data_IF_393646357916
#
_entry.id   IF_393646357916
#
_cell.length_a   1.000
_cell.length_b   1.000
_cell.length_c   1.000
_cell.angle_alpha   90.00
_cell.angle_beta   90.00
_cell.angle_gamma   90.00
#
_symmetry.space_group_name_H-M   'P 1'
#
loop_
_entity.id
_entity.type
_entity.pdbx_description
1 polymer ?
#
# COMPACT_ATOMS: atom_id res chain seq x y z
N UNK A 1 -7.83 25.41 -25.12
CA UNK A 1 -7.40 24.41 -24.11
C UNK A 1 -5.95 24.50 -24.30
N UNK A 2 -5.18 24.75 -23.33
CA UNK A 2 -3.88 24.92 -23.56
C UNK A 2 -3.71 24.00 -22.08
N UNK A 3 -3.26 22.55 -22.95
CA UNK A 3 -2.73 21.82 -22.08
C UNK A 3 -0.98 22.48 -21.08
N UNK A 4 -1.10 22.49 -20.00
CA UNK A 4 -0.17 22.77 -19.35
C UNK A 4 1.17 22.18 -19.40
N UNK A 5 2.02 22.36 -20.63
CA UNK A 5 3.13 21.84 -20.94
C UNK A 5 4.65 22.26 -20.01
N UNK A 6 4.12 21.60 -18.34
CA UNK A 6 5.40 21.49 -17.35
C UNK A 6 5.40 19.97 -17.30
N UNK A 7 6.66 20.19 -18.27
CA UNK A 7 7.51 18.84 -17.72
C UNK A 7 7.99 18.60 -16.00
N UNK A 8 7.66 17.64 -15.50
CA UNK A 8 8.14 17.04 -13.58
C UNK A 8 9.62 17.21 -13.94
N UNK A 9 10.19 18.01 -13.89
CA UNK A 9 11.61 18.31 -13.67
C UNK A 9 12.24 17.33 -12.48
N UNK A 10 11.62 16.98 -11.14
CA UNK A 10 12.00 16.86 -10.46
C UNK A 10 10.79 15.63 -9.53
N UNK A 11 10.57 14.62 -9.36
CA UNK A 11 9.87 14.23 -8.33
C UNK A 11 10.62 14.53 -6.58
N UNK A 12 9.57 15.61 -5.76
CA UNK A 12 10.44 15.68 -4.61
C UNK A 12 10.44 14.18 -3.71
N UNK A 13 9.21 13.33 -4.11
CA UNK A 13 9.49 12.15 -3.08
C UNK A 13 11.02 11.44 -3.48
N UNK A 14 11.45 11.42 -4.41
CA UNK A 14 12.87 10.96 -4.79
C UNK A 14 14.20 11.41 -3.90
N UNK A 15 14.17 12.38 -3.29
CA UNK A 15 15.06 13.77 -2.78
C UNK A 15 14.72 13.80 -1.44
N UNK A 16 13.14 13.86 -0.90
CA UNK A 16 13.06 13.94 0.61
C UNK A 16 14.27 12.75 1.50
N UNK A 17 14.23 13.70 2.47
CA UNK A 17 15.38 13.17 3.17
C UNK A 17 16.94 13.31 2.80
N UNK A 18 16.77 13.83 2.19
CA UNK A 18 18.45 14.39 1.21
C UNK A 18 19.30 15.77 1.77
N UNK A 19 19.67 15.85 1.09
CA UNK A 19 20.44 17.26 1.16
C UNK A 19 20.32 17.89 -0.21
N UNK A 20 19.80 18.54 -0.68
CA UNK A 20 19.06 19.17 -2.36
C UNK A 20 20.21 19.63 -2.86
N UNK A 21 20.04 20.22 -3.98
CA UNK A 21 20.60 21.41 -4.89
C UNK A 21 19.69 22.75 -5.24
N UNK A 22 20.49 23.33 -6.40
CA UNK A 22 19.41 23.97 -6.82
C UNK A 22 18.64 23.25 -8.20
N UNK A 23 19.06 22.29 -8.65
CA UNK A 23 18.23 21.49 -9.44
C UNK A 23 16.54 21.25 -9.20
N UNK A 24 16.11 20.76 -7.80
CA UNK A 24 15.04 20.43 -7.54
C UNK A 24 14.05 22.05 -7.48
N UNK A 25 12.69 21.80 -7.99
CA UNK A 25 11.89 22.55 -8.09
C UNK A 25 10.86 22.64 -6.79
N UNK A 26 10.23 23.62 -6.72
CA UNK A 26 8.61 23.54 -5.56
C UNK A 26 8.00 22.61 -6.06
N UNK A 27 7.35 21.47 -5.26
CA UNK A 27 6.88 20.40 -5.56
C UNK A 27 5.79 20.04 -4.05
N UNK A 28 4.82 19.72 -4.28
CA UNK A 28 3.97 19.04 -3.17
C UNK A 28 4.32 17.70 -3.04
N UNK A 29 3.61 16.95 -1.58
CA UNK A 29 3.63 15.62 -1.33
C UNK A 29 2.58 14.94 -0.46
N UNK A 30 2.63 13.80 -0.27
CA UNK A 30 1.44 13.51 0.44
C UNK A 30 2.16 12.84 1.68
N UNK A 31 2.04 13.27 2.81
CA UNK A 31 2.74 12.49 3.61
C UNK A 31 1.93 11.16 4.46
N UNK A 32 2.16 10.01 4.71
CA UNK A 32 1.54 8.67 4.87
C UNK A 32 1.62 8.88 6.80
N UNK A 33 0.68 8.65 7.25
CA UNK A 33 0.68 8.48 8.90
C UNK A 33 -0.72 7.52 9.40
N UNK A 34 -0.36 7.47 10.21
CA UNK A 34 -1.45 6.03 11.27
C UNK A 34 -1.49 6.40 12.94
N UNK A 35 -2.30 5.94 13.08
CA UNK A 35 -2.94 6.45 14.35
C UNK A 35 -2.41 5.89 15.83
N UNK A 36 -1.21 6.75 16.47
CA UNK A 36 -0.49 5.58 17.27
C UNK A 36 -0.68 6.10 18.87
N UNK A 37 -0.19 5.39 19.54
CA UNK A 37 -0.37 6.06 21.30
C UNK A 37 0.74 6.32 21.73
N UNK A 38 1.78 7.13 22.52
CA UNK A 38 2.48 7.54 22.91
C UNK A 38 2.81 6.73 23.86
N UNK A 39 4.14 6.17 24.05
CA UNK A 39 4.65 5.04 25.34
C UNK A 39 5.13 5.68 26.38
N UNK A 40 5.83 7.15 25.64
CA UNK A 40 6.28 8.64 26.80
C UNK A 40 6.21 9.35 26.53
N UNK A 41 6.77 10.68 26.83
CA UNK A 41 6.44 12.23 26.33
C UNK A 41 7.61 11.82 24.80
N UNK A 42 6.59 12.39 24.05
CA UNK A 42 7.66 12.63 22.51
C UNK A 42 7.66 14.12 22.06
N UNK A 43 8.77 14.56 21.70
CA UNK A 43 8.69 15.63 20.96
C UNK A 43 8.34 15.74 19.30
N UNK A 44 7.54 16.96 19.18
CA UNK A 44 7.18 16.98 17.72
C UNK A 44 8.40 16.77 16.96
N UNK A 45 8.71 16.09 15.50
CA UNK A 45 9.92 15.70 14.65
C UNK A 45 10.82 14.57 15.12
N UNK A 46 10.27 14.01 16.80
CA UNK A 46 11.05 12.85 17.09
C UNK A 46 11.23 11.65 16.30
N UNK A 47 11.94 10.93 16.49
CA UNK A 47 12.39 9.33 15.47
C UNK A 47 11.93 8.79 16.34
N UNK A 48 10.89 8.09 16.04
CA UNK A 48 10.17 6.80 16.96
C UNK A 48 9.59 5.69 16.21
N UNK A 49 9.53 4.40 16.99
CA UNK A 49 8.67 3.54 16.10
C UNK A 49 8.16 2.47 17.71
N UNK A 50 7.07 1.48 16.90
CA UNK A 50 6.45 0.39 17.33
C UNK A 50 7.56 -0.28 19.08
N UNK A 51 6.58 -0.26 19.75
CA UNK A 51 7.57 -0.98 20.89
C UNK A 51 6.48 -2.18 21.16
N UNK A 52 7.22 -3.50 21.97
CA UNK A 52 6.80 -4.89 22.12
C UNK A 52 5.59 -4.80 22.77
N UNK A 53 5.03 -3.27 23.45
CA UNK A 53 3.55 -3.22 23.92
C UNK A 53 2.28 -2.49 22.79
N UNK A 54 3.17 -2.36 21.53
CA UNK A 54 2.18 -1.71 20.57
C UNK A 54 1.94 -0.73 20.40
N UNK A 55 2.68 0.29 22.16
CA UNK A 55 2.62 1.60 21.81
C UNK A 55 4.29 2.31 20.88
N UNK A 56 4.28 3.79 21.07
CA UNK A 56 5.04 4.08 19.62
C UNK A 56 5.46 4.82 20.76
N UNK A 57 7.33 4.98 20.47
CA UNK A 57 8.40 5.81 21.15
C UNK A 57 10.05 6.03 20.79
N UNK A 58 10.59 6.04 21.37
CA UNK A 58 12.16 6.26 20.84
C UNK A 58 12.72 4.80 20.89
N UNK A 59 13.15 3.86 19.60
CA UNK A 59 13.85 2.35 19.43
C UNK A 59 14.80 3.07 18.78
N UNK A 60 15.46 1.57 18.87
CA UNK A 60 17.10 1.30 17.73
C UNK A 60 16.46 1.78 16.18
N UNK A 61 15.38 1.05 16.13
CA UNK A 61 15.00 1.40 14.50
C UNK A 61 13.82 1.83 13.95
N UNK A 62 13.74 2.77 14.14
CA UNK A 62 12.32 3.99 13.73
C UNK A 62 11.76 3.64 12.59
N UNK A 63 10.38 4.03 12.49
CA UNK A 63 10.36 3.96 11.05
C UNK A 63 9.07 5.25 11.01
N UNK A 64 9.53 6.47 11.77
CA UNK A 64 9.05 7.57 11.19
C UNK A 64 9.51 8.78 12.64
N UNK A 65 8.54 9.78 12.49
CA UNK A 65 8.68 11.05 13.44
C UNK A 65 7.42 11.14 13.78
N UNK A 66 7.31 12.13 14.79
CA UNK A 66 6.02 12.19 15.79
C UNK A 66 5.77 13.78 14.95
N UNK A 67 4.57 13.73 14.73
CA UNK A 67 3.65 14.85 13.58
C UNK A 67 5.13 16.04 13.87
N UNK A 68 5.29 17.13 12.45
CA UNK A 68 6.37 17.95 13.28
C UNK A 68 5.30 18.96 13.44
N UNK A 69 4.14 19.24 13.26
CA UNK A 69 3.45 20.55 12.76
C UNK A 69 2.68 20.54 14.23
N UNK A 70 2.78 19.77 15.59
CA UNK A 70 2.40 19.75 16.98
C UNK A 70 3.08 20.85 17.30
N UNK A 71 2.28 21.50 18.18
CA UNK A 71 3.17 22.69 18.70
C UNK A 71 3.41 22.57 20.32
N UNK A 72 3.15 21.42 20.85
CA UNK A 72 3.69 20.87 22.15
C UNK A 72 3.83 19.58 22.56
N UNK A 73 4.56 18.61 23.03
CA UNK A 73 4.38 17.46 23.17
C UNK A 73 3.62 16.77 23.54
N UNK A 74 3.83 15.32 23.08
CA UNK A 74 2.86 14.55 23.20
C UNK A 74 3.21 13.51 24.85
N UNK A 75 1.93 13.45 25.34
CA UNK A 75 2.48 12.73 26.82
C UNK A 75 2.09 11.25 26.44
N UNK A 76 2.60 10.78 27.22
CA UNK A 76 2.31 8.94 27.67
C UNK A 76 0.96 8.87 27.76
N UNK A 77 0.25 7.77 26.69
CA UNK A 77 -1.21 7.36 26.32
C UNK A 77 -2.28 8.83 25.61
N UNK A 78 -1.71 9.38 25.14
CA UNK A 78 -2.25 10.59 24.17
C UNK A 78 -2.15 10.03 22.79
N UNK A 79 -2.84 9.98 21.52
CA UNK A 79 -2.95 9.91 20.29
C UNK A 79 -2.09 10.83 19.41
N UNK A 80 -1.34 10.24 18.83
CA UNK A 80 -0.60 11.27 17.77
C UNK A 80 -0.58 10.80 16.20
N UNK A 81 -0.47 11.47 15.32
CA UNK A 81 0.15 10.95 14.13
C UNK A 81 1.35 10.59 14.13
N UNK A 82 2.08 9.02 13.85
CA UNK A 82 3.53 8.98 12.96
C UNK A 82 3.34 9.45 11.36
N UNK A 83 4.28 10.05 11.61
CA UNK A 83 4.35 10.39 10.25
C UNK A 83 5.91 9.69 9.60
N UNK A 84 4.93 8.46 8.58
CA UNK A 84 5.80 7.70 8.14
C UNK A 84 7.24 8.03 7.71
N UNK A 85 8.64 7.20 7.37
CA UNK A 85 9.49 7.44 6.69
C UNK A 85 9.08 7.96 5.28
N UNK A 86 9.47 8.68 4.25
CA UNK A 86 9.55 8.23 2.81
C UNK A 86 10.18 6.93 2.17
N UNK A 87 9.29 6.77 1.35
CA UNK A 87 9.72 5.01 0.11
C UNK A 87 9.47 3.80 1.68
N UNK A 88 9.02 4.42 2.78
CA UNK A 88 8.73 3.13 3.63
C UNK A 88 7.23 2.13 2.90
N UNK A 89 6.13 2.90 2.96
CA UNK A 89 4.95 2.64 2.37
C UNK A 89 5.20 1.47 1.26
N UNK A 90 4.63 0.59 1.26
CA UNK A 90 4.59 -0.48 0.70
C UNK A 90 2.97 -0.78 -0.42
N UNK A 91 1.91 0.05 0.16
CA UNK A 91 0.94 -0.39 -0.26
C UNK A 91 -0.14 0.50 0.10
N UNK A 92 -0.85 1.71 -0.13
CA UNK A 92 -1.95 2.25 -0.32
C UNK A 92 -3.33 1.93 -0.53
N UNK A 93 -4.23 2.41 0.54
CA UNK A 93 -5.72 1.94 -0.22
C UNK A 93 -6.61 3.25 -0.12
N UNK A 94 -6.99 3.55 -1.31
CA UNK A 94 -8.23 4.49 -1.07
C UNK A 94 -9.72 3.92 -0.36
N UNK A 95 -9.64 4.15 1.03
CA UNK A 95 -11.10 3.56 1.27
C UNK A 95 -12.05 4.49 1.44
N UNK A 96 -13.08 4.39 0.43
CA UNK A 96 -14.16 5.65 0.52
C UNK A 96 -15.77 4.91 1.29
N UNK A 97 -16.07 5.52 2.17
CA UNK A 97 -17.77 4.94 2.74
C UNK A 97 -18.78 5.85 2.19
N UNK A 98 -19.85 5.28 2.21
CA UNK A 98 -21.03 5.74 1.45
C UNK A 98 -22.23 5.17 2.68
N UNK A 99 -23.05 6.13 3.24
CA UNK A 99 -24.39 5.64 4.04
C UNK A 99 -25.48 4.28 3.57
N UNK A 100 -25.05 4.17 1.96
CA UNK A 100 -25.97 3.44 1.97
C UNK A 100 -25.46 1.67 1.45
N UNK A 101 -23.95 1.96 1.96
CA UNK A 101 -23.38 0.61 1.52
C UNK A 101 -22.50 -0.05 2.70
N UNK A 102 -23.35 -0.74 3.83
CA UNK A 102 -22.85 -1.05 5.15
C UNK A 102 -21.48 -1.69 4.71
N UNK A 103 -20.72 -1.43 5.79
CA UNK A 103 -19.26 -1.58 6.25
C UNK A 103 -19.37 -3.27 5.81
N UNK A 104 -18.38 -4.06 5.05
CA UNK A 104 -17.97 -5.13 4.90
C UNK A 104 -16.96 -4.96 6.08
N UNK A 105 -16.79 -6.23 7.25
CA UNK A 105 -16.00 -5.53 8.22
C UNK A 105 -14.51 -6.30 7.46
N UNK A 106 -13.77 -5.09 7.36
CA UNK A 106 -12.08 -5.56 7.52
C UNK A 106 -12.15 -7.17 8.01
N UNK A 107 -11.66 -8.11 7.19
CA UNK A 107 -11.08 -9.48 7.81
C UNK A 107 -9.78 -9.01 8.20
N UNK A 108 -9.32 -8.76 9.54
CA UNK A 108 -8.58 -9.04 10.52
C UNK A 108 -7.82 -9.85 10.28
N UNK A 109 -6.56 -10.43 9.96
CA UNK A 109 -5.81 -11.74 9.52
C UNK A 109 -6.17 -12.44 9.45
N UNK A 110 -6.18 -13.07 7.90
CA UNK A 110 -5.96 -14.90 7.81
C UNK A 110 -4.64 -14.82 7.49
N UNK A 111 -4.06 -15.10 8.73
CA UNK A 111 -2.62 -15.86 9.28
C UNK A 111 -2.73 -16.57 8.12
N UNK A 112 -1.75 -17.54 7.82
CA UNK A 112 -1.99 -18.67 6.74
C UNK A 112 -2.27 -19.95 8.01
N UNK A 113 -3.62 -20.26 7.65
CA UNK A 113 -4.01 -21.66 8.08
C UNK A 113 -4.87 -22.05 7.13
N UNK A 114 -4.12 -23.43 6.98
CA UNK A 114 -4.37 -24.62 5.80
C UNK A 114 -5.39 -24.47 4.86
N UNK A 115 -4.95 -24.18 3.80
CA UNK A 115 -5.43 -24.23 2.31
C UNK A 115 -6.04 -25.80 2.00
N UNK A 116 -7.28 -26.12 2.66
CA UNK A 116 -8.14 -26.86 1.88
C UNK A 116 -8.26 -26.78 0.25
N UNK A 117 -7.87 -27.65 -0.41
CA UNK A 117 -7.81 -27.37 -1.84
C UNK A 117 -8.59 -26.84 -2.36
N UNK A 118 -9.15 -26.25 -2.70
CA UNK A 118 -10.47 -25.60 -3.18
C UNK A 118 -10.47 -26.49 -4.71
N UNK A 119 -11.21 -26.20 -5.12
CA UNK A 119 -11.73 -27.28 -6.61
C UNK A 119 -10.95 -26.54 -7.79
N UNK A 120 -10.94 -26.90 -8.52
CA UNK A 120 -9.83 -25.67 -9.71
C UNK A 120 -10.92 -24.63 -10.48
N UNK A 121 -12.18 -25.86 -10.57
CA UNK A 121 -13.56 -24.99 -11.08
C UNK A 121 -13.88 -23.88 -10.29
N UNK A 122 -13.95 -23.97 -9.00
CA UNK A 122 -14.35 -22.77 -7.71
C UNK A 122 -13.47 -21.84 -7.81
N UNK A 123 -12.10 -22.24 -8.41
CA UNK A 123 -11.09 -20.48 -8.44
C UNK A 123 -11.22 -20.27 -9.38
N UNK A 124 -11.48 -21.14 -10.78
CA UNK A 124 -11.58 -20.74 -11.85
C UNK A 124 -13.02 -19.60 -12.02
N UNK A 125 -13.91 -20.06 -11.07
CA UNK A 125 -15.56 -18.83 -11.27
C UNK A 125 -14.78 -17.78 -10.75
N UNK A 126 -14.35 -17.99 -9.49
CA UNK A 126 -13.66 -16.46 -8.40
C UNK A 126 -13.01 -16.03 -9.13
N UNK A 127 -12.41 -16.21 -10.15
CA UNK A 127 -11.07 -15.44 -10.94
C UNK A 127 -12.10 -14.92 -11.77
N UNK A 128 -13.04 -15.10 -12.25
CA UNK A 128 -13.46 -14.57 -13.67
C UNK A 128 -14.78 -13.44 -12.68
N UNK A 129 -15.35 -14.17 -11.38
CA UNK A 129 -15.85 -12.87 -10.72
C UNK A 129 -14.94 -11.88 -10.18
N UNK A 130 -14.11 -11.92 -9.71
CA UNK A 130 -13.32 -10.99 -9.76
C UNK A 130 -13.03 -9.84 -10.43
N UNK A 131 -12.53 -10.69 -11.74
CA UNK A 131 -12.47 -9.67 -12.96
C UNK A 131 -13.69 -8.82 -13.39
N UNK A 132 -14.57 -9.54 -13.65
CA UNK A 132 -15.85 -8.90 -13.48
C UNK A 132 -15.43 -7.67 -12.52
N UNK A 133 -15.51 -7.56 -11.15
CA UNK A 133 -15.79 -6.56 -10.12
C UNK A 133 -15.12 -5.88 -10.71
N UNK A 134 -13.59 -5.73 -11.50
CA UNK A 134 -12.82 -4.56 -11.34
C UNK A 134 -12.58 -3.85 -13.37
N UNK A 135 -12.26 -2.98 -13.61
CA UNK A 135 -12.44 -2.83 -14.97
C UNK A 135 -11.34 -3.40 -16.18
N UNK A 136 -11.11 -4.57 -15.75
CA UNK A 136 -9.91 -5.76 -16.82
C UNK A 136 -10.90 -7.46 -17.12
N UNK A 137 -10.49 -7.63 -18.46
CA UNK A 137 -10.80 -9.18 -18.65
C UNK A 137 -10.75 -10.08 -17.79
N UNK A 138 -10.40 -11.63 -17.94
CA UNK A 138 -10.53 -12.68 -16.91
C UNK A 138 -9.01 -13.30 -18.02
N UNK A 139 -8.97 -12.79 -19.16
CA UNK A 139 -7.94 -13.30 -19.76
C UNK A 139 -6.64 -12.80 -20.08
N UNK A 140 -7.17 -11.40 -19.75
CA UNK A 140 -5.90 -10.33 -19.60
C UNK A 140 -5.34 -9.96 -18.26
N UNK A 141 -6.25 -10.46 -17.04
CA UNK A 141 -5.66 -10.29 -15.74
C UNK A 141 -4.74 -11.65 -15.99
N UNK A 142 -5.46 -12.44 -15.99
CA UNK A 142 -4.46 -14.00 -16.09
C UNK A 142 -3.21 -13.89 -16.64
N UNK A 143 -3.02 -13.20 -17.95
CA UNK A 143 -1.90 -12.84 -18.83
C UNK A 143 -0.67 -11.83 -18.39
N UNK A 144 -1.65 -10.66 -17.50
CA UNK A 144 -0.66 -9.84 -16.83
C UNK A 144 -0.04 -10.25 -15.45
N UNK A 145 -0.89 -11.08 -14.80
CA UNK A 145 -0.35 -12.00 -13.68
C UNK A 145 0.84 -13.10 -13.86
N UNK A 146 0.77 -13.64 -14.88
CA UNK A 146 1.41 -14.69 -15.37
C UNK A 146 3.02 -13.79 -16.30
N UNK A 147 2.87 -12.83 -16.74
CA UNK A 147 4.10 -11.69 -16.99
C UNK A 147 4.53 -10.90 -15.49
N UNK A 148 3.49 -10.25 -14.37
CA UNK A 148 4.58 -10.44 -13.58
C UNK A 148 4.92 -11.57 -12.77
N UNK A 149 4.96 -12.57 -12.48
CA UNK A 149 5.40 -13.76 -12.07
C UNK A 149 7.00 -14.28 -13.24
N UNK A 150 6.84 -13.99 -14.12
CA UNK A 150 7.98 -14.77 -15.25
C UNK A 150 9.02 -13.08 -15.53
N UNK A 151 8.74 -11.80 -15.17
CA UNK A 151 9.46 -10.68 -15.62
C UNK A 151 9.53 -10.01 -14.51
N UNK A 152 8.31 -9.68 -13.37
CA UNK A 152 8.91 -8.58 -12.49
C UNK A 152 7.81 -7.40 -12.93
N UNK A 153 7.34 -7.89 -14.23
CA UNK A 153 6.28 -6.32 -14.82
C UNK A 153 5.20 -6.51 -14.07
N UNK A 154 5.01 -5.01 -13.76
CA UNK A 154 3.80 -4.14 -13.04
C UNK A 154 3.01 -3.85 -13.56
N UNK A 155 1.74 -3.68 -13.62
CA UNK A 155 0.94 -3.85 -14.73
C UNK A 155 0.15 -2.02 -14.51
N UNK A 156 0.85 -1.19 -15.52
CA UNK A 156 0.89 0.04 -15.52
C UNK A 156 -0.15 1.07 -16.71
N UNK A 157 -1.59 1.14 -15.57
CA UNK A 157 -2.59 1.99 -16.61
C UNK A 157 -3.14 2.83 -16.33
N UNK A 158 -2.09 4.15 -15.15
CA UNK A 158 -2.70 4.64 -14.90
C UNK A 158 -4.23 4.73 -13.85
N UNK A 159 -5.30 5.57 -14.55
CA UNK A 159 -6.29 5.79 -13.94
C UNK A 159 -7.50 4.65 -14.42
N UNK A 160 -6.48 3.57 -14.55
CA UNK A 160 -7.73 2.58 -14.66
C UNK A 160 -7.34 1.57 -13.73
N UNK A 161 -6.35 1.70 -12.95
CA UNK A 161 -5.97 0.86 -11.34
C UNK A 161 -6.14 1.80 -10.61
N UNK A 162 -6.96 3.03 -10.71
CA UNK A 162 -6.95 4.09 -9.57
C UNK A 162 -8.11 3.80 -8.41
N UNK A 163 -7.71 3.02 -7.23
CA UNK A 163 -8.49 2.29 -6.51
C UNK A 163 -8.54 0.49 -6.44
N UNK A 164 -8.10 -0.01 -7.25
CA UNK A 164 -8.15 -1.52 -7.95
C UNK A 164 -6.96 -2.12 -7.15
N UNK A 165 -7.30 -3.12 -6.70
CA UNK A 165 -5.66 -3.99 -5.91
C UNK A 165 -5.88 -5.26 -6.00
N UNK A 166 -4.75 -6.32 -6.08
CA UNK A 166 -4.65 -7.87 -6.03
C UNK A 166 -4.91 -8.43 -5.09
N UNK A 167 -6.25 -9.16 -4.57
CA UNK A 167 -6.29 -9.37 -3.32
C UNK A 167 -5.17 -10.52 -2.98
N UNK A 168 -4.82 -10.96 -1.91
CA UNK A 168 -4.12 -12.12 -1.51
C UNK A 168 -4.30 -13.34 -1.82
N UNK A 169 -5.58 -13.50 -1.95
CA UNK A 169 -6.66 -15.01 -2.08
C UNK A 169 -6.75 -15.25 -3.62
N UNK A 170 -6.14 -13.90 -4.21
CA UNK A 170 -6.29 -14.11 -5.69
C UNK A 170 -4.68 -15.69 -6.42
N UNK A 171 -3.54 -15.32 -5.57
CA UNK A 171 -2.73 -15.94 -5.66
C UNK A 171 -2.81 -17.80 -5.71
N UNK A 172 -4.03 -17.60 -4.48
CA UNK A 172 -4.53 -19.38 -3.98
C UNK A 172 -5.54 -19.67 -5.30
N UNK A 173 -5.90 -19.24 -5.93
CA UNK A 173 -7.06 -18.94 -7.04
C UNK A 173 -5.63 -19.26 -8.19
N UNK A 174 -5.00 -18.49 -8.69
CA UNK A 174 -3.99 -18.85 -9.71
C UNK A 174 -3.30 -19.41 -9.65
N UNK A 175 -2.58 -20.30 -8.13
CA UNK A 175 -1.99 -21.26 -8.22
C UNK A 175 -2.87 -22.38 -8.56
N UNK A 176 -4.46 -22.77 -8.16
CA UNK A 176 -5.13 -23.77 -8.38
C UNK A 176 -5.98 -23.78 -9.91
N UNK A 177 -5.73 -22.75 -10.67
CA UNK A 177 -5.86 -22.64 -11.90
C UNK A 177 -4.90 -23.33 -12.74
N UNK A 178 -3.53 -22.44 -12.50
CA UNK A 178 -2.43 -22.48 -13.43
C UNK A 178 -1.59 -24.15 -12.94
N UNK A 179 -1.70 -24.38 -11.84
CA UNK A 179 -0.57 -25.47 -11.60
C UNK A 179 0.85 -24.53 -10.81
N UNK A 180 0.63 -23.55 -11.42
CA UNK A 180 1.97 -23.05 -11.06
C UNK A 180 1.90 -22.22 -9.70
N UNK A 181 2.98 -22.85 -9.08
CA UNK A 181 3.36 -21.94 -7.40
C UNK A 181 3.95 -20.85 -7.57
N UNK A 182 3.21 -20.26 -6.53
CA UNK A 182 3.77 -18.49 -6.55
C UNK A 182 4.18 -18.18 -5.34
N UNK A 183 5.71 -17.96 -5.54
CA UNK A 183 6.44 -17.19 -3.98
C UNK A 183 5.91 -16.42 -3.41
N UNK A 184 5.83 -16.21 -2.10
CA UNK A 184 5.16 -15.53 -0.90
C UNK A 184 5.96 -14.29 -1.27
N UNK A 185 7.15 -13.94 -1.93
CA UNK A 185 7.62 -12.37 -1.95
C UNK A 185 6.87 -11.93 -3.18
N UNK A 186 6.09 -12.92 -4.05
CA UNK A 186 5.42 -12.23 -5.16
C UNK A 186 4.29 -12.19 -5.18
N UNK A 187 3.38 -12.52 -3.83
CA UNK A 187 2.06 -12.64 -3.65
C UNK A 187 1.26 -11.24 -3.52
N UNK A 188 2.04 -9.87 -3.53
CA UNK A 188 1.68 -9.14 -3.63
C UNK A 188 0.48 -8.29 -4.99
N UNK A 189 -0.02 -6.89 -5.20
CA UNK A 189 -0.21 -6.80 -6.25
C UNK A 189 0.60 -6.03 -7.19
N UNK A 190 0.06 -6.42 -8.58
CA UNK A 190 1.06 -6.76 -9.83
C UNK A 190 -0.06 -5.12 -10.18
N UNK A 191 -0.98 -4.56 -9.82
CA UNK A 191 -1.37 -3.86 -10.42
C UNK A 191 -0.47 -2.65 -9.76
N UNK A 192 0.03 -1.27 -10.58
CA UNK A 192 0.13 0.14 -10.18
C UNK A 192 -0.18 1.21 -10.88
N UNK A 193 -0.47 2.42 -10.17
CA UNK A 193 -0.94 3.69 -10.54
C UNK A 193 0.48 4.47 -10.52
N UNK A 194 1.54 3.87 -10.64
CA UNK A 194 2.87 4.91 -10.89
C UNK A 194 3.35 4.62 -12.15
N UNK A 195 3.26 5.74 -13.00
CA UNK A 195 3.58 5.55 -14.57
C UNK A 195 5.30 5.86 -14.49
#
# INVERSE_FOLDING_TARGET
>A
MTADKRTVTTDALETLGSIITESEKRDAIHLAVDNVVAAHTLRPGEDVGFLSDGTVGTCDTPVGIVDPFLKTTVKKGERFWIVVYPRQITSLRHVWTHPAFPEVPEVAGLSAVEAKATPRSQSEQWLRDYAEGIPVDYDELMENAKSYLEHGEYWHEGDRFDGEFIPLEFWNHYEAVTGTSVPESKRGSFFSCAC
#
